data_IF_683794604662
#
_entry.id   IF_683794604662
#
_cell.length_a   1.000
_cell.length_b   1.000
_cell.length_c   1.000
_cell.angle_alpha   90.00
_cell.angle_beta   90.00
_cell.angle_gamma   90.00
#
_symmetry.space_group_name_H-M   'P 1'
#
loop_
_entity.id
_entity.type
_entity.pdbx_description
1 polymer ?
#
# COMPACT_ATOMS: atom_id res chain seq x y z
N UNK A 1 16.38 -9.76 -6.15
CA UNK A 1 16.84 -8.32 -5.73
C UNK A 1 18.02 -9.02 -4.59
N UNK A 2 18.69 -7.85 -4.68
CA UNK A 2 20.15 -7.83 -4.08
C UNK A 2 19.66 -7.46 -2.50
N UNK A 3 20.62 -8.56 -1.79
CA UNK A 3 20.20 -8.43 -0.35
C UNK A 3 21.45 -7.16 0.03
N UNK A 4 20.86 -6.13 0.91
CA UNK A 4 21.58 -4.85 0.93
C UNK A 4 21.69 -4.26 2.26
N UNK A 5 22.74 -4.20 2.95
CA UNK A 5 22.81 -3.88 4.32
C UNK A 5 22.73 -2.16 4.66
N UNK A 6 22.45 -1.33 3.68
CA UNK A 6 21.92 -0.22 3.70
C UNK A 6 20.39 -0.39 4.48
N UNK A 7 20.46 1.39 4.94
CA UNK A 7 19.18 1.41 5.56
C UNK A 7 18.01 2.63 4.44
N UNK A 8 16.74 1.62 4.29
CA UNK A 8 15.35 2.90 3.66
C UNK A 8 15.39 3.92 3.91
N UNK A 9 15.58 5.28 3.49
CA UNK A 9 15.20 6.00 3.81
C UNK A 9 13.13 6.14 4.33
N UNK A 10 12.79 5.56 3.11
CA UNK A 10 11.20 5.77 2.89
C UNK A 10 10.84 4.41 2.64
N UNK A 11 10.69 3.23 3.99
CA UNK A 11 10.53 1.85 3.72
C UNK A 11 9.74 1.45 3.19
N UNK A 12 8.24 2.80 3.16
CA UNK A 12 7.30 1.91 2.39
C UNK A 12 6.21 0.87 3.07
N UNK A 13 6.60 0.77 4.18
CA UNK A 13 5.74 -0.37 4.70
C UNK A 13 4.53 0.09 5.64
N UNK A 14 3.18 -0.80 5.18
CA UNK A 14 1.98 -0.91 5.08
C UNK A 14 1.84 -1.14 6.76
N UNK A 15 1.10 -0.52 7.29
CA UNK A 15 0.35 -1.29 8.53
C UNK A 15 -1.23 -1.57 8.56
N UNK A 16 -1.35 -3.10 9.04
CA UNK A 16 -2.88 -2.97 9.43
C UNK A 16 -3.10 -3.87 10.90
N UNK A 17 -4.40 -4.35 11.36
CA UNK A 17 -4.53 -4.95 11.89
C UNK A 17 -6.13 -5.70 11.99
N UNK A 18 -6.03 -7.00 11.95
CA UNK A 18 -7.20 -7.15 12.00
C UNK A 18 -7.66 -7.97 13.51
N UNK A 19 -8.93 -6.97 13.86
CA UNK A 19 -9.45 -7.41 15.28
C UNK A 19 -10.52 -8.62 15.34
N UNK A 20 -10.14 -9.17 16.21
CA UNK A 20 -10.78 -10.61 16.79
C UNK A 20 -10.63 -11.41 15.70
N UNK A 21 -9.12 -11.63 14.81
CA UNK A 21 -9.37 -12.68 14.03
C UNK A 21 -9.23 -14.39 14.95
N UNK A 22 -9.85 -15.03 14.05
CA UNK A 22 -9.60 -16.52 14.38
C UNK A 22 -9.06 -17.49 12.95
N UNK A 23 -7.52 -17.63 13.42
CA UNK A 23 -6.89 -18.29 12.16
C UNK A 23 -7.70 -20.00 11.88
N UNK A 24 -8.75 -20.60 12.80
CA UNK A 24 -9.55 -21.70 12.80
C UNK A 24 -10.59 -21.44 11.75
N UNK A 25 -11.40 -20.50 11.23
CA UNK A 25 -12.36 -20.13 11.30
C UNK A 25 -12.26 -18.87 9.79
N UNK A 26 -10.91 -18.12 9.66
CA UNK A 26 -11.23 -16.87 9.03
C UNK A 26 -9.61 -16.57 8.10
N UNK A 27 -9.68 -15.94 7.09
CA UNK A 27 -8.32 -15.74 6.71
C UNK A 27 -8.06 -14.74 6.48
N UNK A 28 -6.52 -14.17 6.17
CA UNK A 28 -6.54 -12.73 5.85
C UNK A 28 -6.77 -12.59 4.08
N UNK A 29 -7.90 -11.91 3.56
CA UNK A 29 -7.46 -11.36 2.18
C UNK A 29 -7.33 -10.28 2.02
N UNK A 30 -6.30 -10.21 0.50
CA UNK A 30 -5.79 -8.79 -0.31
C UNK A 30 -7.24 -8.73 -1.44
N UNK A 31 -7.68 -7.46 -0.61
CA UNK A 31 -8.60 -7.04 -1.60
C UNK A 31 -8.24 -6.05 -2.77
N UNK A 32 -7.93 -6.55 -4.25
CA UNK A 32 -7.73 -6.21 -5.43
C UNK A 32 -8.41 -4.71 -5.62
N UNK A 33 -9.59 -5.43 -5.64
CA UNK A 33 -10.47 -4.06 -6.37
C UNK A 33 -10.21 -2.95 -5.22
N UNK A 34 -10.20 -2.82 -4.07
CA UNK A 34 -9.43 -1.71 -2.93
C UNK A 34 -8.53 -1.44 -3.10
N UNK A 35 -7.31 -2.22 -3.67
CA UNK A 35 -6.60 -1.47 -4.02
C UNK A 35 -5.98 -0.48 -4.88
N UNK A 36 -6.69 -0.49 -6.07
CA UNK A 36 -6.86 -0.02 -7.19
C UNK A 36 -8.51 0.59 -7.55
N UNK A 37 -9.26 0.92 -6.44
CA UNK A 37 -10.28 1.59 -6.37
C UNK A 37 -10.32 3.12 -7.28
N UNK A 38 -9.35 3.38 -6.78
CA UNK A 38 -9.08 5.03 -7.62
C UNK A 38 -8.12 5.42 -8.41
N UNK A 39 -7.32 4.69 -8.91
CA UNK A 39 -7.05 4.05 -9.73
C UNK A 39 -7.70 4.19 -11.10
N UNK A 40 -6.97 4.74 -12.12
CA UNK A 40 -7.29 4.50 -14.26
C UNK A 40 -6.19 3.81 -14.58
N UNK A 41 -6.94 2.33 -14.77
CA UNK A 41 -5.88 1.37 -15.17
C UNK A 41 -5.59 1.66 -16.76
N UNK A 42 -6.70 2.54 -17.01
CA UNK A 42 -6.26 2.66 -18.53
C UNK A 42 -5.45 3.87 -19.41
N UNK A 43 -4.88 4.42 -18.32
CA UNK A 43 -3.86 5.80 -18.32
C UNK A 43 -2.75 5.64 -17.90
N UNK A 44 -2.15 6.17 -18.94
CA UNK A 44 -0.52 6.12 -18.09
C UNK A 44 -0.30 7.95 -18.32
N UNK A 45 -0.05 8.38 -16.84
CA UNK A 45 0.21 9.55 -16.38
C UNK A 45 1.89 10.41 -16.72
N UNK A 46 2.62 9.70 -17.46
CA UNK A 46 3.68 9.69 -17.95
C UNK A 46 4.86 9.30 -16.75
N UNK A 47 6.38 9.28 -17.27
CA UNK A 47 7.32 8.80 -16.75
C UNK A 47 7.24 6.99 -16.80
N UNK A 48 7.51 6.42 -15.75
CA UNK A 48 7.91 4.67 -16.21
C UNK A 48 6.65 4.26 -15.89
N UNK A 49 6.27 3.27 -16.48
CA UNK A 49 4.68 2.61 -16.90
C UNK A 49 4.40 2.50 -15.13
N UNK A 50 2.42 3.14 -14.76
CA UNK A 50 2.64 2.44 -13.41
C UNK A 50 3.24 2.84 -12.01
N UNK A 51 2.90 2.58 -11.06
CA UNK A 51 3.42 3.04 -9.96
C UNK A 51 4.95 2.34 -9.93
N UNK A 52 6.10 3.05 -9.80
CA UNK A 52 7.61 2.91 -9.65
C UNK A 52 8.15 3.12 -8.28
N UNK A 53 7.19 3.66 -7.38
CA UNK A 53 7.72 4.69 -6.06
C UNK A 53 8.73 5.39 -5.94
N UNK A 54 8.68 5.73 -7.11
CA UNK A 54 9.52 7.18 -7.27
C UNK A 54 8.41 8.20 -6.43
N UNK A 55 9.33 9.36 -6.07
CA UNK A 55 8.87 10.15 -5.27
C UNK A 55 8.19 11.24 -6.16
N UNK A 56 8.02 11.18 -7.51
CA UNK A 56 7.39 11.96 -7.99
C UNK A 56 6.15 11.76 -8.90
N UNK A 57 6.27 10.13 -8.83
CA UNK A 57 5.25 9.30 -10.16
C UNK A 57 3.98 9.68 -9.71
N UNK A 58 3.61 10.03 -10.51
CA UNK A 58 2.18 9.96 -10.66
C UNK A 58 1.00 8.94 -10.55
N UNK A 59 1.64 8.12 -10.66
CA UNK A 59 0.57 6.57 -10.44
C UNK A 59 0.58 6.07 -9.15
N UNK A 60 1.19 6.60 -8.19
CA UNK A 60 1.83 6.09 -6.59
C UNK A 60 1.05 6.49 -6.03
N UNK A 61 0.60 7.94 -6.32
CA UNK A 61 -0.53 8.57 -5.18
C UNK A 61 -1.71 7.95 -4.66
N UNK A 62 -2.35 7.55 -5.12
CA UNK A 62 -4.08 6.79 -5.28
C UNK A 62 -3.37 5.62 -4.52
N UNK A 63 -2.28 4.91 -5.39
CA UNK A 63 -2.41 3.70 -4.63
C UNK A 63 -1.76 3.49 -3.59
N UNK A 64 -0.84 4.25 -2.80
CA UNK A 64 -0.15 4.56 -1.20
C UNK A 64 -0.96 5.10 -1.03
N UNK A 65 -2.35 5.93 -0.85
CA UNK A 65 -3.78 6.61 -0.49
C UNK A 65 -4.38 4.92 -0.09
N UNK A 66 -4.19 4.37 -0.96
CA UNK A 66 -5.46 3.00 -0.41
C UNK A 66 -4.50 1.74 0.49
N UNK A 67 -3.04 2.31 0.56
CA UNK A 67 -2.59 1.54 1.27
C UNK A 67 -1.76 1.98 2.60
N UNK A 68 -3.06 3.47 2.84
CA UNK A 68 -2.44 4.33 3.57
C UNK A 68 -0.86 4.64 4.38
N UNK A 69 -0.17 4.89 3.43
CA UNK A 69 1.52 5.01 3.56
C UNK A 69 1.61 6.56 3.11
N UNK A 70 2.32 7.35 4.02
CA UNK A 70 2.37 8.80 3.43
C UNK A 70 3.43 8.61 2.10
N UNK A 71 3.04 9.10 0.97
CA UNK A 71 3.78 9.33 -0.43
C UNK A 71 4.39 10.67 -0.48
N UNK A 72 5.13 11.02 -1.31
CA UNK A 72 5.68 12.31 -2.07
C UNK A 72 7.28 12.61 -1.56
N UNK A 73 7.69 13.49 -1.46
CA UNK A 73 9.11 14.45 -1.13
C UNK A 73 8.78 14.66 0.42
N UNK A 74 9.93 14.43 0.86
CA UNK A 74 9.80 14.66 2.40
C UNK A 74 8.55 13.92 3.15
N UNK A 75 8.31 13.04 2.71
CA UNK A 75 7.57 12.02 3.10
C UNK A 75 8.59 11.08 3.98
N UNK A 76 8.45 10.28 5.20
CA UNK A 76 9.12 9.00 5.28
C UNK A 76 9.11 7.95 5.23
N UNK A 77 7.55 7.78 4.09
CA UNK A 77 6.97 6.09 3.88
C UNK A 77 6.42 5.53 4.98
N UNK A 78 6.03 6.11 6.09
CA UNK A 78 5.79 5.58 7.10
C UNK A 78 3.96 5.28 7.10
N UNK A 79 3.42 4.51 7.63
CA UNK A 79 1.84 4.11 7.84
C UNK A 79 1.35 5.55 8.22
N UNK A 80 -0.08 5.71 7.85
CA UNK A 80 -0.89 7.03 7.87
C UNK A 80 -2.35 6.42 9.24
N UNK A 81 -1.61 6.60 10.36
CA UNK A 81 -2.70 7.00 11.45
C UNK A 81 -2.49 4.75 11.81
N UNK A 82 -1.45 4.95 11.74
CA UNK A 82 -1.02 3.02 11.93
C UNK A 82 -1.77 1.95 10.97
N UNK A 83 -2.11 2.55 9.96
CA UNK A 83 -3.37 1.63 8.86
C UNK A 83 -4.50 1.57 9.20
N UNK A 84 -5.08 2.23 10.06
CA UNK A 84 -6.69 2.49 10.80
C UNK A 84 -7.20 2.52 9.91
N UNK A 85 -7.29 3.33 8.63
CA UNK A 85 -8.90 3.43 7.40
C UNK A 85 -8.33 2.04 5.58
N UNK A 86 -7.04 1.32 6.49
CA UNK A 86 -7.06 0.89 5.30
C UNK A 86 -8.18 -0.23 5.24
N UNK A 87 -8.53 -0.73 3.80
CA UNK A 87 -9.61 -1.56 3.42
C UNK A 87 -9.17 -2.65 2.18
N UNK A 88 -7.76 -2.76 2.06
CA UNK A 88 -7.15 -3.76 1.42
C UNK A 88 -7.01 -5.07 1.72
N UNK A 89 -6.67 -5.08 3.12
CA UNK A 89 -6.56 -6.50 3.74
C UNK A 89 -7.36 -6.55 4.92
N UNK A 90 -8.13 -7.94 4.51
CA UNK A 90 -9.42 -8.11 5.73
C UNK A 90 -9.33 -9.25 6.28
N UNK A 91 -10.51 -9.74 7.23
CA UNK A 91 -10.84 -10.62 7.45
C UNK A 91 -12.05 -11.74 6.70
N UNK A 92 -12.09 -12.75 5.99
CA UNK A 92 -12.84 -13.36 5.39
C UNK A 92 -13.03 -14.87 6.10
N UNK A 93 -14.35 -15.34 6.02
CA UNK A 93 -14.14 -16.76 5.94
C UNK A 93 -13.53 -17.53 5.18
N UNK A 94 -13.20 -18.74 6.16
CA UNK A 94 -12.32 -19.86 5.08
C UNK A 94 -13.57 -20.95 4.42
#
# INVERSE_FOLDING_TARGET
AIANSGTCTNPNIMDFSVAVFDASTQKVALDMGQLFKTSDLTKENGGAPGCMSGATDPECVVIFTELQINFGSGSNGSPINGGAAQKIFKALAK
#
